data_IF_283133363999
#
_entry.id   IF_283133363999
#
_cell.length_a   1.000
_cell.length_b   1.000
_cell.length_c   1.000
_cell.angle_alpha   90.00
_cell.angle_beta   90.00
_cell.angle_gamma   90.00
#
_symmetry.space_group_name_H-M   'P 1'
#
loop_
_entity.id
_entity.type
_entity.pdbx_description
1 polymer ?
#
# COMPACT_ATOMS: atom_id res chain seq x y z
N UNK A 1 -3.84 -11.38 -14.48
CA UNK A 1 -2.93 -9.87 -13.42
C UNK A 1 -3.79 -8.96 -13.08
N UNK A 2 -4.29 -8.85 -11.77
CA UNK A 2 -5.56 -7.94 -11.68
C UNK A 2 -4.51 -6.15 -11.46
N UNK A 3 -4.38 -5.59 -11.40
CA UNK A 3 -3.91 -3.86 -11.53
C UNK A 3 -4.77 -3.42 -10.44
N UNK A 4 -3.69 -2.86 -9.54
CA UNK A 4 -4.68 -2.09 -7.77
C UNK A 4 -3.69 -0.84 -7.90
N UNK A 5 -4.20 0.49 -8.47
CA UNK A 5 -4.26 1.49 -8.55
C UNK A 5 -4.49 2.86 -7.42
N UNK A 6 -3.33 2.85 -6.88
CA UNK A 6 -3.25 4.06 -5.52
C UNK A 6 -3.24 5.53 -5.91
N UNK A 7 -4.19 5.98 -5.57
CA UNK A 7 -4.21 7.77 -5.83
C UNK A 7 -3.67 8.75 -4.61
N UNK A 8 -2.32 9.14 -4.75
CA UNK A 8 -1.71 9.80 -3.28
C UNK A 8 -2.46 11.52 -3.47
N UNK A 9 -3.26 11.73 -4.90
CA UNK A 9 -4.22 12.91 -4.68
C UNK A 9 -5.34 12.59 -3.40
N UNK A 10 -6.08 11.42 -3.34
CA UNK A 10 -6.45 11.10 -2.33
C UNK A 10 -5.96 10.82 -1.18
N UNK A 11 -4.75 9.99 -1.22
CA UNK A 11 -4.05 9.55 -0.24
C UNK A 11 -3.16 10.74 0.40
N UNK A 12 -3.40 11.43 1.36
CA UNK A 12 -2.99 12.60 2.61
C UNK A 12 -1.94 11.60 3.25
N UNK A 13 -2.08 10.55 3.44
CA UNK A 13 -1.65 9.87 4.90
C UNK A 13 -0.88 8.63 4.48
N UNK A 14 0.15 7.92 5.69
CA UNK A 14 0.32 6.14 5.24
C UNK A 14 -1.14 5.71 5.83
N UNK A 15 -1.76 6.24 6.99
CA UNK A 15 -2.67 5.70 7.56
C UNK A 15 -3.68 5.34 6.72
N UNK A 16 -4.10 6.50 5.96
CA UNK A 16 -5.27 6.64 4.94
C UNK A 16 -4.58 5.34 3.95
N UNK A 17 -3.46 5.32 3.43
CA UNK A 17 -2.77 4.34 2.37
C UNK A 17 -3.07 2.89 3.06
N UNK A 18 -2.89 2.55 4.14
CA UNK A 18 -3.07 1.21 4.74
C UNK A 18 -4.39 1.19 5.08
N UNK A 19 -5.34 2.20 5.21
CA UNK A 19 -6.74 1.67 4.91
C UNK A 19 -7.61 1.38 4.02
N UNK A 20 -7.20 2.31 2.47
CA UNK A 20 -7.53 1.95 1.66
C UNK A 20 -7.14 0.88 1.00
N UNK A 21 -6.10 0.40 1.07
CA UNK A 21 -5.28 -0.76 1.25
C UNK A 21 -6.21 -2.14 1.98
N UNK A 22 -6.68 -1.97 2.87
CA UNK A 22 -7.40 -2.85 3.48
C UNK A 22 -8.43 -2.96 2.89
N UNK A 23 -9.72 -2.23 2.91
CA UNK A 23 -10.92 -1.88 1.68
C UNK A 23 -10.60 -2.57 0.51
N UNK A 24 -9.64 -2.06 -0.25
CA UNK A 24 -8.96 -2.55 -1.41
C UNK A 24 -9.29 -4.33 -1.56
N UNK A 25 -8.57 -4.69 -0.86
CA UNK A 25 -8.61 -6.11 -0.63
C UNK A 25 -9.34 -6.97 0.17
N UNK A 26 -10.36 -6.29 0.80
CA UNK A 26 -11.50 -6.98 2.08
C UNK A 26 -10.56 -7.31 3.06
N UNK A 27 -9.44 -6.82 3.45
CA UNK A 27 -8.88 -7.17 4.49
C UNK A 27 -9.69 -6.56 6.11
N UNK A 28 -9.46 -7.36 7.57
CA UNK A 28 -9.62 -6.45 8.37
C UNK A 28 -9.12 -5.42 8.58
N UNK A 29 -9.81 -3.92 9.29
CA UNK A 29 -9.48 -2.67 9.57
C UNK A 29 -8.23 -2.37 10.30
N UNK A 30 -7.47 -3.78 11.00
CA UNK A 30 -6.53 -3.87 12.16
C UNK A 30 -5.36 -4.35 11.17
N UNK A 31 -5.84 -5.30 10.04
CA UNK A 31 -4.80 -6.33 9.36
C UNK A 31 -3.82 -5.32 9.05
N UNK A 32 -3.90 -4.55 8.58
CA UNK A 32 -2.68 -3.74 7.98
C UNK A 32 -2.80 -2.33 8.92
N UNK A 33 -1.86 -1.74 9.18
CA UNK A 33 -1.48 -0.33 10.19
C UNK A 33 -0.26 0.11 10.32
N UNK A 34 0.94 -0.97 9.80
CA UNK A 34 2.14 -0.82 9.66
C UNK A 34 2.68 -1.41 8.62
N UNK A 35 3.76 -0.92 8.06
CA UNK A 35 4.71 -1.33 7.21
C UNK A 35 5.22 -3.47 7.37
N UNK A 36 5.41 -3.43 8.81
CA UNK A 36 5.40 -4.96 9.09
C UNK A 36 3.92 -5.56 8.83
N UNK A 37 2.97 -5.01 9.04
CA UNK A 37 2.00 -5.89 8.95
C UNK A 37 1.28 -5.87 7.44
N UNK A 38 1.96 -4.68 6.60
CA UNK A 38 1.67 -4.83 5.21
C UNK A 38 2.34 -5.88 4.08
N UNK A 39 4.07 -6.09 4.73
CA UNK A 39 4.61 -7.09 4.50
C UNK A 39 3.92 -8.22 4.84
N UNK A 40 3.50 -8.51 6.11
CA UNK A 40 3.16 -10.15 6.44
C UNK A 40 2.06 -9.89 5.34
N UNK A 41 0.93 -9.43 5.33
CA UNK A 41 0.24 -9.71 4.12
C UNK A 41 0.67 -10.17 3.05
N UNK A 42 1.57 -9.36 2.35
CA UNK A 42 2.31 -9.63 1.05
C UNK A 42 2.40 -11.23 1.21
N UNK A 43 3.66 -11.88 2.12
CA UNK A 43 4.00 -12.65 2.16
C UNK A 43 2.92 -14.06 2.16
N UNK A 44 2.14 -13.96 2.99
CA UNK A 44 1.42 -14.65 3.62
C UNK A 44 0.61 -15.53 2.44
N UNK A 45 0.19 -15.09 1.45
CA UNK A 45 -0.73 -15.56 0.05
C UNK A 45 -2.11 -15.35 0.38
N UNK A 46 -2.08 -13.86 0.78
CA UNK A 46 -3.39 -13.31 1.67
C UNK A 46 -4.26 -12.58 0.27
N UNK A 47 -3.47 -12.13 0.15
CA UNK A 47 -3.47 -11.35 -1.50
C UNK A 47 -3.83 -12.64 -2.75
N UNK A 48 -4.81 -11.65 -3.63
CA UNK A 48 -4.19 -12.77 -4.85
C UNK A 48 -3.41 -12.73 -5.72
N UNK A 49 -2.40 -13.24 -6.23
CA UNK A 49 -1.94 -13.79 -6.99
C UNK A 49 -2.00 -14.03 -7.94
N UNK A 50 -1.58 -13.57 -9.56
CA UNK A 50 -0.50 -12.64 -9.53
C UNK A 50 -1.41 -11.16 -9.64
N UNK A 51 -0.59 -10.22 -8.95
CA UNK A 51 -1.46 -9.01 -8.78
C UNK A 51 -0.35 -7.75 -8.96
N UNK A 52 -0.30 -6.67 -9.42
CA UNK A 52 0.45 -5.64 -9.58
C UNK A 52 -0.46 -4.25 -8.80
N UNK A 53 0.81 -3.55 -8.41
CA UNK A 53 0.23 -2.13 -7.40
C UNK A 53 0.82 -1.28 -8.40
N UNK A 54 -0.01 -0.42 -8.82
CA UNK A 54 0.40 0.99 -9.43
C UNK A 54 0.25 2.07 -8.43
N UNK A 55 1.24 3.15 -8.36
CA UNK A 55 0.78 4.29 -7.36
C UNK A 55 0.61 5.51 -8.25
N UNK A 56 -0.37 6.26 -8.25
CA UNK A 56 -0.32 7.36 -9.57
C UNK A 56 -0.39 8.65 -8.57
N UNK A 57 -0.16 9.82 -9.09
CA UNK A 57 -0.16 11.12 -8.81
C UNK A 57 0.85 11.30 -7.49
N UNK A 58 2.40 10.65 -7.48
CA UNK A 58 2.92 10.60 -6.33
C UNK A 58 3.77 11.43 -6.70
N UNK A 59 3.55 12.72 -6.41
CA UNK A 59 4.24 13.91 -6.06
C UNK A 59 5.52 14.23 -5.33
N UNK A 60 6.35 14.47 -5.89
CA UNK A 60 7.85 14.77 -5.81
C UNK A 60 8.12 15.43 -3.85
N UNK A 61 7.40 15.87 -3.14
CA UNK A 61 6.97 15.30 -1.45
C UNK A 61 6.45 14.84 -0.72
N UNK A 62 5.46 13.65 -1.26
CA UNK A 62 4.92 12.63 -1.41
C UNK A 62 5.74 11.42 -1.28
N UNK A 63 6.70 11.67 -2.41
CA UNK A 63 7.73 10.20 -2.67
C UNK A 63 8.97 10.38 -1.80
N UNK A 64 9.25 11.78 -1.42
CA UNK A 64 10.35 12.06 -0.21
C UNK A 64 9.86 11.75 0.81
N UNK A 65 8.11 11.67 1.54
CA UNK A 65 7.90 11.04 2.71
C UNK A 65 7.70 9.50 2.95
N UNK A 66 7.02 9.33 2.08
CA UNK A 66 6.43 7.78 1.96
C UNK A 66 7.71 6.90 1.32
N UNK A 67 8.93 6.83 0.59
CA UNK A 67 9.88 6.37 0.41
C UNK A 67 11.47 6.24 1.08
N UNK A 68 11.22 7.36 2.69
CA UNK A 68 12.27 7.45 3.33
C UNK A 68 12.71 5.99 3.67
N UNK A 69 12.42 5.26 3.58
CA UNK A 69 12.80 3.58 4.19
C UNK A 69 13.32 3.13 2.64
N UNK A 70 14.70 3.42 2.49
CA UNK A 70 15.36 2.64 1.62
C UNK A 70 15.80 1.28 1.42
N UNK A 71 14.27 0.59 0.80
CA UNK A 71 13.84 -0.45 0.29
C UNK A 71 15.15 -0.76 -0.80
N UNK A 72 16.45 -1.10 -0.44
CA UNK A 72 17.24 -2.10 -1.77
C UNK A 72 17.12 -3.15 -1.18
N UNK A 73 15.90 -3.83 -2.01
CA UNK A 73 16.07 -4.87 -2.70
C UNK A 73 16.68 -5.29 -4.05
#
# INVERSE_FOLDING_TARGET
MNIYTFDFDEIESQEDFYRDFSQTFGLAKDKVRDLDSLWDVLMNDVLPLPLEIEFVHLGEKTRRRFWRVNIAV
#
